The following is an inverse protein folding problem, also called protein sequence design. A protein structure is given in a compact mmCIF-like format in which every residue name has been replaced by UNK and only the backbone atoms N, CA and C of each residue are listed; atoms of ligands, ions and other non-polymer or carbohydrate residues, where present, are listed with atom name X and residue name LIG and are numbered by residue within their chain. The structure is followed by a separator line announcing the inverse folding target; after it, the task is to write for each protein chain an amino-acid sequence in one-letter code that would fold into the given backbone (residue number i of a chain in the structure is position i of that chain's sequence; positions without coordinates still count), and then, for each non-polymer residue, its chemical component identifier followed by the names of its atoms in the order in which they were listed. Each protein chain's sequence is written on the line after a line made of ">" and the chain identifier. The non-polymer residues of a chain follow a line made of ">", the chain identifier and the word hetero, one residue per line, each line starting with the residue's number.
data_IF_179418535517
#
_entry.id   IF_179418535517
#
_cell.length_a   1.000
_cell.length_b   1.000
_cell.length_c   1.000
_cell.angle_alpha   90.00
_cell.angle_beta   90.00
_cell.angle_gamma   90.00
#
_symmetry.space_group_name_H-M   'P 1'
#
loop_
_entity.id
_entity.type
_entity.pdbx_description
1 polymer ?
#
# COMPACT_ATOMS: atom_id res chain seq x y z
N UNK A 1 5.42 14.24 14.34
CA UNK A 1 5.82 13.07 14.13
C UNK A 1 4.28 12.31 13.95
N UNK A 2 3.45 11.94 13.21
CA UNK A 2 2.86 11.33 12.58
C UNK A 2 2.70 9.80 13.03
N UNK A 3 2.08 9.13 14.00
CA UNK A 3 2.03 8.04 14.44
C UNK A 3 1.97 6.91 12.50
N UNK A 4 2.75 6.05 13.06
CA UNK A 4 2.31 4.55 11.76
C UNK A 4 1.12 4.32 11.75
N UNK A 5 0.31 3.56 11.74
CA UNK A 5 -0.59 2.64 11.37
C UNK A 5 -0.60 1.80 12.15
N UNK A 6 -0.96 0.96 13.35
CA UNK A 6 -0.48 -0.59 13.70
C UNK A 6 -1.37 -1.65 12.93
N UNK A 7 -0.55 -2.62 13.06
CA UNK A 7 -1.12 -4.02 12.24
C UNK A 7 -2.71 -4.15 12.42
N UNK A 8 -3.64 -4.46 11.93
CA UNK A 8 -4.90 -4.56 11.77
C UNK A 8 -5.43 -3.32 12.15
N UNK A 9 -4.86 -1.95 11.94
CA UNK A 9 -5.88 -0.78 12.12
C UNK A 9 -6.55 -0.39 10.77
N UNK A 10 -7.60 0.20 10.80
CA UNK A 10 -8.72 0.02 9.73
C UNK A 10 -7.87 1.49 9.42
N UNK A 11 -7.74 1.80 7.90
CA UNK A 11 -7.30 3.02 7.51
C UNK A 11 -8.07 3.19 5.92
N UNK A 12 -7.95 4.19 5.48
CA UNK A 12 -8.26 4.59 4.51
C UNK A 12 -7.35 4.55 3.42
N UNK A 13 -7.44 4.42 1.93
CA UNK A 13 -6.63 4.60 1.09
C UNK A 13 -5.78 5.67 0.78
N UNK A 14 -7.07 6.64 0.74
CA UNK A 14 -6.65 8.16 0.64
C UNK A 14 -5.66 8.63 1.73
N UNK A 15 -5.91 8.58 2.79
CA UNK A 15 -4.94 8.70 4.20
C UNK A 15 -3.66 7.95 3.61
N UNK A 16 -3.83 6.79 4.06
CA UNK A 16 -2.07 6.22 3.65
C UNK A 16 -1.43 6.48 2.35
N UNK A 17 -2.01 6.82 1.54
CA UNK A 17 -1.14 6.97 0.11
C UNK A 17 -0.39 8.72 0.34
N UNK A 18 -1.18 8.98 1.32
CA UNK A 18 -0.45 10.64 1.64
C UNK A 18 0.12 10.94 3.01
N UNK A 19 0.52 9.72 3.29
CA UNK A 19 1.48 9.72 4.77
C UNK A 19 2.70 9.14 4.25
N UNK A 20 3.28 10.33 4.79
CA UNK A 20 5.04 10.06 4.39
C UNK A 20 6.20 9.07 4.73
N UNK A 21 5.38 7.91 5.93
CA UNK A 21 6.01 7.04 6.33
C UNK A 21 5.77 5.70 4.90
N UNK A 22 4.51 5.65 4.53
CA UNK A 22 4.27 4.49 3.23
C UNK A 22 4.48 5.19 1.94
N UNK A 23 4.97 6.48 1.93
CA UNK A 23 5.45 6.72 0.36
C UNK A 23 6.40 5.98 -0.44
N UNK A 24 6.68 5.20 -1.31
CA UNK A 24 7.50 4.60 -2.17
C UNK A 24 7.49 2.84 -1.44
N UNK A 25 6.73 2.91 -0.67
CA UNK A 25 6.75 1.10 0.04
C UNK A 25 5.02 0.28 -0.64
N UNK A 26 5.55 -0.61 -0.71
CA UNK A 26 4.11 -1.72 -0.70
C UNK A 26 3.81 -2.31 0.03
N UNK A 27 2.47 -2.10 -0.10
CA UNK A 27 1.28 -2.13 1.43
C UNK A 27 0.28 -3.02 1.51
N UNK A 28 0.06 -3.78 2.47
CA UNK A 28 -0.60 -4.97 2.17
C UNK A 28 -1.83 -4.79 3.44
N UNK A 29 -2.67 -5.02 2.49
CA UNK A 29 -4.33 -4.31 3.47
C UNK A 29 -5.02 -5.89 2.97
N UNK A 30 -5.55 -6.36 4.30
CA UNK A 30 -6.60 -7.12 4.38
C UNK A 30 -7.75 -6.60 4.50
N UNK A 31 -8.74 -7.30 4.28
CA UNK A 31 -10.63 -7.14 4.31
C UNK A 31 -10.69 -5.35 3.49
N UNK A 32 -10.09 -5.35 2.51
CA UNK A 32 -10.36 -4.26 1.76
C UNK A 32 -11.64 -3.82 1.32
N UNK A 33 -12.31 -2.51 1.39
CA UNK A 33 -13.28 -2.27 0.68
C UNK A 33 -13.23 -1.23 -0.54
N UNK A 34 -13.62 -2.15 -1.91
CA UNK A 34 -13.40 -1.47 -3.03
C UNK A 34 -14.67 -0.57 -3.20
N UNK A 35 -14.62 0.57 -4.18
CA UNK A 35 -15.52 1.35 -4.72
C UNK A 35 -15.06 1.24 -6.15
N UNK A 36 -15.62 1.31 -7.43
CA UNK A 36 -15.91 1.21 -8.77
C UNK A 36 -14.34 0.64 -9.17
N UNK A 37 -13.98 -0.39 -8.60
CA UNK A 37 -11.93 -0.90 -8.80
C UNK A 37 -11.59 -0.01 -8.07
N UNK A 38 -11.61 1.00 -7.00
CA UNK A 38 -10.49 1.69 -6.21
C UNK A 38 -10.78 1.47 -5.11
N UNK A 39 -9.52 1.34 -4.33
CA UNK A 39 -9.44 1.22 -3.30
C UNK A 39 -9.81 2.03 -2.33
N UNK A 40 -10.88 1.72 -1.32
CA UNK A 40 -11.24 2.92 -0.46
C UNK A 40 -10.31 2.77 1.34
N UNK A 41 -10.89 1.60 1.74
CA UNK A 41 -10.70 0.99 2.92
C UNK A 41 -9.67 -0.33 3.31
N UNK A 42 -9.38 -0.36 4.38
CA UNK A 42 -8.46 -1.93 4.39
C UNK A 42 -7.75 -2.17 5.67
N UNK A 43 -7.74 -3.06 6.49
CA UNK A 43 -6.88 -3.50 7.19
C UNK A 43 -5.48 -3.69 7.04
N UNK A 44 -4.30 -2.48 8.02
CA UNK A 44 -2.79 -3.07 6.85
C UNK A 44 -2.45 -4.16 8.01
N UNK A 45 -2.23 -4.75 7.18
CA UNK A 45 -0.99 -6.22 7.64
C UNK A 45 0.16 -5.75 7.50
N UNK A 46 0.90 -5.27 6.33
CA UNK A 46 2.24 -5.16 6.73
C UNK A 46 2.45 -4.40 5.95
N UNK A 47 3.90 -3.69 5.15
CA UNK A 47 4.52 -3.01 4.85
C UNK A 47 6.15 -3.06 4.45
N UNK A 48 6.37 -2.97 3.32
CA UNK A 48 7.79 -3.40 2.89
C UNK A 48 8.36 -2.54 1.55
N UNK A 49 9.65 -2.19 1.58
CA UNK A 49 10.13 -1.67 0.50
C UNK A 49 10.14 -2.22 -0.78
N UNK A 50 10.16 -4.21 -0.78
CA UNK A 50 10.22 -4.86 -1.51
C UNK A 50 8.85 -5.51 -1.07
N UNK A 51 8.63 -5.52 -2.55
CA UNK A 51 7.51 -6.24 -2.78
C UNK A 51 7.78 -7.85 -2.34
N UNK A 52 9.01 -8.87 -2.81
CA UNK A 52 9.03 -10.41 -2.61
C UNK A 52 9.15 -10.65 -1.02
N UNK A 53 9.70 -9.27 -0.07
CA UNK A 53 9.71 -9.81 0.79
C UNK A 53 8.56 -9.69 1.89
N UNK A 54 7.77 -8.59 1.23
CA UNK A 54 6.14 -8.39 1.70
C UNK A 54 5.27 -9.79 1.48
N UNK A 55 5.98 -10.22 0.47
CA UNK A 55 4.94 -11.43 -0.52
C UNK A 55 5.26 -12.60 0.64
N UNK A 56 6.43 -13.22 0.47
CA UNK A 56 7.36 -14.00 1.00
C UNK A 56 6.66 -13.73 2.81
N UNK A 57 6.56 -12.52 3.67
CA UNK A 57 6.11 -12.74 5.17
C UNK A 57 4.66 -12.45 4.48
N UNK A 58 3.50 -12.14 4.00
CA UNK A 58 2.44 -12.43 3.87
C UNK A 58 1.96 -13.71 3.77
N UNK A 59 3.01 -14.14 3.03
CA UNK A 59 2.27 -16.20 2.67
C UNK A 59 2.58 -16.54 4.06
N UNK A 60 3.70 -16.41 4.61
CA UNK A 60 4.17 -17.31 5.88
C UNK A 60 2.93 -16.65 7.17
N UNK A 61 2.01 -15.45 6.96
CA UNK A 61 0.97 -15.28 7.69
C UNK A 61 -0.24 -16.07 7.74
N UNK A 62 -0.63 -16.88 7.83
CA UNK A 62 -1.98 -17.37 7.53
C UNK A 62 -3.06 -16.62 6.57
N UNK A 63 -2.89 -14.91 6.66
CA UNK A 63 -3.63 -14.31 6.13
C UNK A 63 -3.58 -14.55 4.49
N UNK A 64 -5.24 -15.05 4.36
CA UNK A 64 -5.27 -16.13 2.65
C UNK A 64 -5.98 -14.78 1.78
N UNK A 65 -6.03 -13.47 2.11
CA UNK A 65 -6.49 -12.39 0.52
C UNK A 65 -6.37 -11.31 1.09
N UNK A 66 -4.71 -10.65 1.30
CA UNK A 66 -4.42 -9.66 1.51
C UNK A 66 -4.48 -8.98 -0.02
N UNK A 67 -4.40 -7.65 0.06
CA UNK A 67 -4.92 -6.73 -1.28
C UNK A 67 -3.05 -6.16 -1.52
N UNK A 68 -2.20 -6.08 -2.17
CA UNK A 68 -0.79 -5.86 -1.81
C UNK A 68 -0.75 -4.25 -3.34
N UNK A 69 -0.62 -2.97 -2.29
CA UNK A 69 -1.09 -1.86 -3.31
C UNK A 69 0.35 -1.02 -3.06
N UNK A 70 0.84 -0.77 -4.36
CA UNK A 70 2.14 0.12 -4.13
C UNK A 70 1.84 2.32 -3.80
N UNK A 71 2.43 2.82 -3.02
CA UNK A 71 2.02 4.06 -2.53
C UNK A 71 3.19 4.73 -3.33
N UNK A 72 2.37 5.46 -4.24
CA UNK A 72 3.42 6.35 -4.96
C UNK A 72 3.96 7.49 -4.09
N UNK A 73 5.09 7.40 -4.64
CA UNK A 73 5.78 9.13 -3.78
C UNK A 73 5.62 10.20 -5.14
N UNK A 74 4.93 10.98 -4.67
CA UNK A 74 4.62 12.08 -5.65
C UNK A 74 5.66 13.16 -6.51
N UNK A 75 7.41 12.86 -5.72
CA UNK A 75 7.98 12.97 -6.76
C UNK A 75 8.43 12.09 -8.01
N UNK A 76 7.60 10.56 -7.88
CA UNK A 76 7.98 9.36 -9.17
C UNK A 76 7.13 9.58 -10.10
N UNK A 77 6.61 10.39 -10.42
CA UNK A 77 5.71 10.83 -11.96
C UNK A 77 6.30 11.44 -12.69
N UNK A 78 7.44 12.25 -12.39
CA UNK A 78 8.50 12.86 -13.63
C UNK A 78 9.05 11.29 -14.48
N UNK A 79 8.68 10.10 -14.63
CA UNK A 79 10.17 9.03 -15.37
C UNK A 79 9.35 8.41 -16.10
N UNK A 80 8.03 8.54 -16.58
CA UNK A 80 6.78 8.10 -17.51
C UNK A 80 6.79 8.81 -18.90
N UNK A 81 6.41 10.14 -18.59
CA UNK A 81 6.63 10.80 -20.02
C UNK A 81 7.41 10.51 -21.31
N UNK A 82 7.68 9.36 -21.78
CA UNK A 82 8.03 9.18 -23.37
C UNK A 82 7.53 10.33 -23.97
N UNK A 83 7.97 11.33 -24.51
CA UNK A 83 7.59 12.29 -25.54
C UNK A 83 8.11 10.88 -26.97
N UNK A 84 7.38 10.62 -27.25
CA UNK A 84 7.77 10.33 -29.14
C UNK A 84 7.62 11.43 -29.93
N UNK A 85 9.07 11.69 -29.85
CA UNK A 85 8.86 12.90 -31.10
C UNK A 85 8.85 12.21 -32.80
#
# INVERSE_FOLDING_TARGET
>A
MSRAFGRGERVQWDVLRRHSDYQGLWVALNAVRYDSGIPLEGELVDVDEDLAVLCARIQSAEDTACAILFCEDKSSTARGAVRSG
#
